data_IF_931915925554
#
_entry.id   IF_931915925554
#
_cell.length_a   1.000
_cell.length_b   1.000
_cell.length_c   1.000
_cell.angle_alpha   90.00
_cell.angle_beta   90.00
_cell.angle_gamma   90.00
#
_symmetry.space_group_name_H-M   'P 1'
#
loop_
_entity.id
_entity.type
_entity.pdbx_description
1 polymer ?
#
# COMPACT_ATOMS: atom_id res chain seq x y z
N UNK A 1 -51.36 -44.69 52.09
CA UNK A 1 -51.36 -44.24 53.92
C UNK A 1 -50.47 -44.12 54.32
N UNK A 2 -49.44 -43.42 54.88
CA UNK A 2 -48.75 -43.17 56.08
C UNK A 2 -47.26 -43.34 55.71
N UNK A 3 -46.10 -42.23 56.04
CA UNK A 3 -46.09 -41.05 57.27
C UNK A 3 -44.87 -40.84 56.55
N UNK A 4 -44.29 -39.11 56.66
CA UNK A 4 -42.86 -38.39 56.77
C UNK A 4 -42.59 -38.91 58.28
N UNK A 5 -41.48 -38.89 58.43
CA UNK A 5 -40.83 -37.26 59.32
C UNK A 5 -39.52 -36.78 58.89
N UNK A 6 -39.14 -35.89 59.38
CA UNK A 6 -38.41 -35.00 58.28
C UNK A 6 -37.24 -34.97 59.86
N UNK A 7 -36.13 -34.08 59.04
CA UNK A 7 -34.87 -33.14 59.45
C UNK A 7 -34.12 -32.31 58.85
N UNK A 8 -34.37 -31.03 58.03
CA UNK A 8 -33.25 -29.70 58.85
C UNK A 8 -32.24 -29.78 58.09
N UNK A 9 -31.81 -29.38 57.28
CA UNK A 9 -31.00 -27.91 57.13
C UNK A 9 -29.77 -28.09 57.08
N UNK A 10 -28.96 -27.24 56.32
CA UNK A 10 -28.10 -26.40 55.78
C UNK A 10 -26.35 -27.10 55.74
N UNK A 11 -26.32 -27.03 54.37
CA UNK A 11 -25.14 -25.85 53.88
C UNK A 11 -23.56 -26.16 54.42
N UNK A 12 -22.94 -26.88 54.67
CA UNK A 12 -21.52 -27.14 55.13
C UNK A 12 -21.24 -28.11 55.03
N UNK A 13 -20.97 -29.06 53.51
CA UNK A 13 -20.14 -30.17 53.37
C UNK A 13 -19.93 -29.94 52.21
N UNK A 14 -18.80 -29.33 51.60
CA UNK A 14 -18.78 -28.71 50.57
C UNK A 14 -17.14 -28.37 50.11
N UNK A 15 -16.16 -28.87 51.41
CA UNK A 15 -14.97 -29.19 51.26
C UNK A 15 -14.06 -30.59 51.09
N UNK A 16 -14.62 -31.06 50.16
CA UNK A 16 -13.98 -32.11 49.47
C UNK A 16 -14.28 -32.41 48.16
N UNK A 17 -13.86 -31.42 46.99
CA UNK A 17 -13.68 -31.50 45.42
C UNK A 17 -12.73 -31.08 44.79
N UNK A 18 -11.85 -29.75 45.17
CA UNK A 18 -11.58 -29.30 44.40
C UNK A 18 -9.78 -29.14 45.27
N UNK A 19 -8.93 -29.76 45.27
CA UNK A 19 -7.67 -29.97 45.49
C UNK A 19 -6.98 -30.75 44.30
N UNK A 20 -6.75 -30.34 43.01
CA UNK A 20 -6.44 -30.68 41.97
C UNK A 20 -5.32 -29.53 41.12
N UNK A 21 -4.37 -28.83 41.42
CA UNK A 21 -3.13 -28.73 40.69
C UNK A 21 -3.42 -27.95 39.83
N UNK A 22 -3.80 -26.92 39.73
CA UNK A 22 -2.99 -25.81 38.57
C UNK A 22 -2.04 -24.58 39.36
N UNK A 23 -0.77 -25.13 38.69
CA UNK A 23 0.37 -24.08 39.03
C UNK A 23 -0.15 -22.76 38.22
N UNK A 24 -0.20 -22.00 39.60
CA UNK A 24 -0.12 -20.33 39.27
C UNK A 24 1.57 -20.15 38.31
N UNK A 25 1.39 -20.44 37.12
CA UNK A 25 2.67 -19.62 36.23
C UNK A 25 2.04 -17.83 35.79
N UNK A 26 3.16 -17.17 36.92
CA UNK A 26 2.99 -15.64 36.71
C UNK A 26 2.81 -15.60 34.66
N UNK A 27 1.53 -14.72 34.71
CA UNK A 27 2.04 -14.13 32.93
C UNK A 27 3.27 -13.50 33.18
N UNK A 28 4.23 -13.60 32.22
CA UNK A 28 5.38 -12.51 31.80
C UNK A 28 4.88 -11.88 31.03
N UNK A 29 5.24 -10.41 31.88
CA UNK A 29 4.78 -9.20 31.52
C UNK A 29 6.04 -8.99 30.37
N UNK A 30 5.04 -9.70 29.01
CA UNK A 30 5.89 -9.40 27.61
C UNK A 30 5.58 -8.03 27.52
N UNK A 31 6.71 -6.85 27.52
CA UNK A 31 6.30 -6.09 27.06
C UNK A 31 6.50 -6.42 25.61
N UNK A 32 5.17 -6.26 25.05
CA UNK A 32 5.48 -6.33 23.77
C UNK A 32 5.89 -4.90 23.38
N UNK A 33 7.43 -4.70 23.08
CA UNK A 33 8.02 -3.53 22.26
C UNK A 33 7.10 -3.68 21.03
N UNK A 34 6.08 -2.54 21.04
CA UNK A 34 5.52 -1.72 19.36
C UNK A 34 7.03 -1.78 19.02
N UNK A 35 7.47 -2.74 17.95
CA UNK A 35 8.45 -3.12 16.92
C UNK A 35 7.48 -1.85 16.29
N UNK A 36 7.85 -0.37 15.65
CA UNK A 36 7.76 0.25 14.71
C UNK A 36 8.64 -0.72 13.69
N UNK A 37 7.31 -1.32 12.74
CA UNK A 37 7.84 -1.82 11.82
C UNK A 37 8.86 -1.24 10.85
N UNK A 38 10.40 -1.29 10.71
CA UNK A 38 11.41 -0.49 9.88
C UNK A 38 10.48 -0.13 8.31
N UNK A 39 11.05 0.67 7.89
CA UNK A 39 10.54 0.71 6.78
C UNK A 39 11.60 -0.33 5.89
N UNK A 40 10.91 -1.81 4.99
CA UNK A 40 11.21 -2.38 4.83
C UNK A 40 11.84 -2.54 3.56
N UNK A 41 13.38 -2.77 4.10
CA UNK A 41 14.58 -3.00 2.70
C UNK A 41 14.25 -4.04 1.10
N UNK A 42 13.44 -4.58 1.28
CA UNK A 42 12.82 -5.31 0.18
C UNK A 42 11.72 -4.96 -0.12
N UNK A 43 11.28 -5.60 -1.27
CA UNK A 43 9.31 -6.02 -1.79
C UNK A 43 9.12 -6.81 -0.69
N UNK A 44 8.26 -7.10 0.02
CA UNK A 44 7.33 -7.35 0.93
C UNK A 44 6.73 -8.79 0.33
N UNK A 45 6.36 -9.73 0.68
CA UNK A 45 5.81 -10.71 0.28
C UNK A 45 4.37 -10.67 -0.28
N UNK A 46 3.96 -9.39 0.56
CA UNK A 46 2.30 -8.69 0.43
C UNK A 46 2.38 -7.83 -1.07
N UNK A 47 3.65 -7.54 -1.37
CA UNK A 47 3.84 -6.77 -2.94
C UNK A 47 3.61 -8.01 -4.01
N UNK A 48 3.76 -8.72 -3.69
CA UNK A 48 4.14 -10.12 -4.89
C UNK A 48 2.61 -10.39 -5.39
N UNK A 49 2.51 -11.09 -6.84
CA UNK A 49 1.42 -11.12 -7.24
C UNK A 49 1.25 -12.76 -6.94
N UNK A 50 0.17 -12.97 -6.28
CA UNK A 50 -0.82 -14.32 -5.75
C UNK A 50 -0.53 -15.37 -7.42
N UNK A 51 -0.91 -14.38 -8.50
CA UNK A 51 -1.43 -15.05 -9.96
C UNK A 51 -0.07 -15.66 -10.30
N UNK A 52 0.93 -14.59 -10.02
CA UNK A 52 2.23 -14.38 -11.36
C UNK A 52 3.16 -14.74 -10.20
N UNK A 53 3.84 -16.13 -10.36
CA UNK A 53 4.80 -16.18 -9.54
C UNK A 53 6.73 -14.96 -9.92
N UNK A 54 7.14 -13.92 -8.97
CA UNK A 54 8.22 -13.23 -9.55
C UNK A 54 7.80 -12.35 -9.98
N UNK A 55 6.42 -11.70 -10.07
CA UNK A 55 6.45 -10.33 -10.44
C UNK A 55 5.47 -9.25 -9.11
N UNK A 56 5.25 -8.30 -9.05
CA UNK A 56 4.60 -7.54 -8.26
C UNK A 56 3.25 -6.99 -9.14
N UNK A 57 2.12 -6.76 -8.70
CA UNK A 57 1.25 -6.36 -9.76
C UNK A 57 0.88 -4.58 -9.09
N UNK A 58 0.97 -3.93 -9.98
CA UNK A 58 0.99 -2.89 -10.20
C UNK A 58 -0.36 -1.93 -10.91
N UNK A 59 -0.72 -0.74 -10.12
CA UNK A 59 -1.99 -0.12 -10.29
C UNK A 59 -1.88 0.94 -10.33
N UNK A 60 -2.71 1.92 -11.54
CA UNK A 60 -2.98 3.42 -11.79
C UNK A 60 -4.40 3.57 -11.57
N UNK A 61 -5.06 4.92 -11.88
CA UNK A 61 -5.99 5.26 -12.12
C UNK A 61 -5.57 6.37 -13.25
N UNK A 62 -6.36 5.87 -14.28
CA UNK A 62 -5.95 6.94 -15.39
C UNK A 62 -7.61 7.61 -16.10
N UNK A 63 -7.44 8.47 -16.70
CA UNK A 63 -8.19 9.57 -17.53
C UNK A 63 -8.55 8.88 -18.71
N UNK A 64 -9.64 8.81 -19.60
CA UNK A 64 -10.06 8.58 -20.69
C UNK A 64 -8.65 8.61 -21.88
N UNK A 65 -7.99 9.64 -21.82
CA UNK A 65 -7.34 10.22 -22.90
C UNK A 65 -5.64 9.56 -22.48
N UNK A 66 -5.67 8.63 -21.45
CA UNK A 66 -4.52 7.83 -21.09
C UNK A 66 -4.76 5.88 -20.86
N UNK A 67 -5.89 5.90 -21.47
CA UNK A 67 -6.89 4.55 -21.04
C UNK A 67 -6.13 3.67 -22.14
N UNK A 68 -5.54 3.58 -23.18
CA UNK A 68 -5.05 3.12 -24.27
C UNK A 68 -3.76 2.52 -23.76
N UNK A 69 -2.99 3.46 -23.19
CA UNK A 69 -1.75 3.24 -22.64
C UNK A 69 -1.26 3.57 -21.73
N UNK A 70 -1.29 3.12 -20.37
CA UNK A 70 -1.76 3.27 -19.62
C UNK A 70 -0.02 2.98 -18.58
N UNK A 71 1.02 2.33 -19.13
CA UNK A 71 2.08 2.02 -18.48
C UNK A 71 3.12 3.10 -19.77
N UNK A 72 2.38 3.35 -20.66
CA UNK A 72 3.79 4.43 -21.87
C UNK A 72 3.77 5.94 -21.85
N UNK A 73 4.46 6.50 -21.88
CA UNK A 73 4.87 7.81 -21.76
C UNK A 73 6.32 8.07 -22.45
N UNK A 74 6.74 9.66 -22.80
CA UNK A 74 7.86 9.95 -23.03
C UNK A 74 8.34 11.04 -21.86
N UNK A 75 7.07 12.39 -21.70
CA UNK A 75 7.12 12.57 -20.14
C UNK A 75 6.31 13.07 -19.46
N UNK A 76 6.07 13.63 -18.19
CA UNK A 76 5.26 13.63 -17.31
C UNK A 76 5.65 14.61 -16.60
N UNK A 77 4.57 15.35 -16.54
CA UNK A 77 4.71 16.60 -15.46
C UNK A 77 5.24 16.84 -14.07
N UNK A 78 5.92 17.16 -13.09
CA UNK A 78 6.45 17.43 -12.03
C UNK A 78 5.74 16.17 -10.85
N UNK A 79 5.86 15.39 -10.40
CA UNK A 79 5.80 14.61 -9.54
C UNK A 79 6.47 15.17 -8.29
N UNK A 80 6.04 14.45 -7.41
CA UNK A 80 6.95 14.51 -6.05
C UNK A 80 8.16 13.72 -6.11
N UNK A 81 8.72 13.30 -6.91
CA UNK A 81 9.61 12.38 -6.99
C UNK A 81 10.41 12.65 -8.20
N UNK A 82 10.00 12.95 -9.37
CA UNK A 82 10.93 13.44 -10.33
C UNK A 82 10.76 14.77 -10.55
N UNK A 83 11.20 15.73 -11.67
CA UNK A 83 11.17 16.91 -12.08
C UNK A 83 10.62 16.88 -13.31
N UNK A 84 9.49 17.78 -13.71
CA UNK A 84 9.13 17.82 -14.68
C UNK A 84 10.08 17.85 -15.86
N UNK A 85 9.73 17.07 -17.05
CA UNK A 85 10.46 16.61 -18.25
C UNK A 85 11.42 15.23 -18.22
N UNK A 86 11.32 14.40 -16.93
CA UNK A 86 11.74 13.32 -16.25
C UNK A 86 10.84 12.13 -16.94
N UNK A 87 10.92 10.91 -17.67
CA UNK A 87 9.72 10.33 -18.14
C UNK A 87 10.14 9.49 -16.82
N UNK A 88 8.63 9.58 -15.95
CA UNK A 88 7.78 9.14 -15.53
C UNK A 88 6.91 8.66 -15.32
N UNK A 89 6.53 7.47 -14.94
CA UNK A 89 5.07 6.96 -14.12
C UNK A 89 4.79 6.42 -13.33
N UNK A 90 3.69 7.30 -12.23
CA UNK A 90 3.50 6.83 -10.93
C UNK A 90 2.27 5.61 -11.05
N UNK A 91 2.97 4.72 -10.20
CA UNK A 91 1.86 3.65 -10.09
C UNK A 91 1.99 3.03 -8.67
N UNK A 92 0.74 2.30 -8.47
CA UNK A 92 0.85 1.58 -6.89
C UNK A 92 1.26 0.37 -6.88
N UNK A 93 0.98 0.21 -5.17
CA UNK A 93 0.91 -1.70 -5.47
C UNK A 93 -0.64 -2.00 -5.15
N UNK A 94 -1.67 -1.62 -4.50
CA UNK A 94 -2.96 -1.69 -4.30
C UNK A 94 -3.88 -0.65 -4.87
N UNK A 95 -4.71 -0.77 -5.54
CA UNK A 95 -6.06 -0.21 -5.95
C UNK A 95 -6.24 0.91 -5.03
N UNK A 96 -6.49 0.73 -4.04
CA UNK A 96 -6.89 1.59 -3.09
C UNK A 96 -6.25 3.29 -2.88
N UNK A 97 -4.71 2.35 -2.89
CA UNK A 97 -3.81 3.61 -2.99
C UNK A 97 -3.92 4.34 -4.37
N UNK A 98 -4.02 3.45 -5.23
CA UNK A 98 -3.96 4.14 -6.61
C UNK A 98 -5.24 5.08 -6.65
N UNK A 99 -6.44 4.85 -6.29
CA UNK A 99 -7.97 5.68 -6.30
C UNK A 99 -7.53 7.04 -5.18
N UNK A 100 -6.45 6.93 -3.99
CA UNK A 100 -6.50 7.60 -3.01
C UNK A 100 -5.46 8.70 -4.10
N UNK A 101 -3.97 8.49 -4.37
CA UNK A 101 -3.41 9.20 -5.19
C UNK A 101 -3.97 10.26 -6.51
N UNK A 102 -4.98 9.08 -6.99
CA UNK A 102 -5.45 9.79 -8.06
C UNK A 102 -6.40 11.27 -7.57
N UNK A 103 -7.30 10.52 -6.44
CA UNK A 103 -7.89 11.90 -6.12
C UNK A 103 -7.37 12.92 -5.22
N UNK A 104 -6.41 12.97 -4.56
CA UNK A 104 -5.15 13.82 -4.20
C UNK A 104 -4.75 14.35 -5.03
N UNK A 105 -4.70 13.99 -6.50
CA UNK A 105 -4.01 15.20 -7.34
C UNK A 105 -5.20 15.38 -8.51
N UNK A 106 -5.87 15.53 -8.26
CA UNK A 106 -7.43 16.31 -8.99
C UNK A 106 -7.48 17.90 -7.92
N UNK A 107 -7.07 18.75 -9.46
CA UNK A 107 -7.31 20.40 -8.37
C UNK A 107 -8.71 20.83 -8.57
N UNK A 108 -9.51 20.26 -9.22
CA UNK A 108 -11.03 20.20 -9.52
C UNK A 108 -11.57 18.93 -8.85
N UNK A 109 -13.11 18.93 -8.88
CA UNK A 109 -13.98 17.99 -8.80
C UNK A 109 -13.68 16.57 -9.17
N UNK A 110 -13.24 15.43 -9.03
CA UNK A 110 -13.08 14.44 -9.44
C UNK A 110 -13.74 13.67 -10.95
N UNK A 111 -13.80 13.32 -11.67
CA UNK A 111 -14.32 13.29 -13.06
C UNK A 111 -15.66 11.73 -12.33
N UNK A 112 -16.71 11.23 -12.88
CA UNK A 112 -17.85 10.36 -12.66
C UNK A 112 -17.35 9.22 -13.03
N UNK A 113 -16.39 9.18 -14.25
CA UNK A 113 -15.81 7.52 -14.52
C UNK A 113 -14.18 8.18 -14.88
N UNK A 114 -13.18 6.84 -14.69
CA UNK A 114 -11.66 6.37 -14.26
C UNK A 114 -11.57 5.21 -14.78
N UNK A 115 -10.42 5.21 -15.20
CA UNK A 115 -9.86 3.64 -15.68
C UNK A 115 -9.15 2.96 -14.33
N UNK A 116 -9.11 2.07 -14.07
CA UNK A 116 -8.02 1.40 -13.29
C UNK A 116 -7.20 0.07 -14.20
N UNK A 117 -6.16 0.70 -14.42
CA UNK A 117 -5.00 0.06 -15.28
C UNK A 117 -4.62 -0.58 -14.50
N UNK A 118 -4.15 -1.93 -14.36
CA UNK A 118 -3.23 -2.88 -13.90
C UNK A 118 -2.44 -3.41 -14.81
N UNK A 119 -1.05 -4.03 -13.96
CA UNK A 119 -0.31 -5.02 -14.89
C UNK A 119 1.18 -5.40 -13.95
N UNK A 120 1.94 -6.49 -14.61
CA UNK A 120 2.89 -6.90 -13.77
C UNK A 120 4.37 -6.87 -14.02
N UNK A 121 4.85 -6.80 -12.84
CA UNK A 121 6.46 -6.12 -13.40
C UNK A 121 7.05 -7.12 -12.41
N UNK A 122 8.24 -7.42 -13.02
CA UNK A 122 9.35 -8.68 -12.15
C UNK A 122 9.82 -7.89 -11.21
N UNK A 123 9.85 -8.95 -9.70
CA UNK A 123 10.46 -8.02 -8.25
C UNK A 123 11.79 -7.52 -8.90
N UNK A 124 12.66 -8.26 -9.48
CA UNK A 124 14.08 -8.44 -9.59
C UNK A 124 14.15 -6.92 -10.96
N UNK A 125 13.41 -6.26 -11.24
CA UNK A 125 13.46 -4.93 -12.30
C UNK A 125 12.97 -3.91 -11.38
N UNK A 126 12.67 -3.97 -10.13
CA UNK A 126 12.07 -3.39 -9.29
C UNK A 126 13.50 -2.92 -8.17
N UNK A 127 13.65 -1.49 -8.25
CA UNK A 127 14.83 -1.23 -7.04
C UNK A 127 14.02 -0.20 -6.03
N UNK A 128 14.63 -0.27 -4.77
CA UNK A 128 13.88 0.25 -3.49
C UNK A 128 14.51 1.73 -3.33
N UNK A 129 14.17 2.90 -3.31
CA UNK A 129 14.93 4.39 -3.01
C UNK A 129 14.37 4.56 -1.37
N UNK A 130 15.78 4.68 -0.99
CA UNK A 130 15.51 4.83 0.67
C UNK A 130 16.39 5.73 1.39
N UNK A 131 17.17 6.07 0.12
CA UNK A 131 18.26 7.70 0.46
C UNK A 131 17.09 8.81 -0.20
N UNK A 132 16.31 9.25 0.87
CA UNK A 132 15.61 10.25 0.66
C UNK A 132 15.32 11.31 1.81
N UNK A 133 16.02 13.04 1.19
CA UNK A 133 15.31 13.82 2.07
C UNK A 133 14.97 13.94 3.13
N UNK A 134 14.52 14.47 4.27
CA UNK A 134 13.39 14.44 5.29
C UNK A 134 12.51 14.89 4.84
N UNK A 135 12.53 16.14 4.05
CA UNK A 135 11.49 17.13 3.52
C UNK A 135 10.21 16.39 2.68
N UNK A 136 10.95 15.31 2.34
CA UNK A 136 10.11 13.66 1.08
C UNK A 136 8.77 14.34 0.75
N UNK A 137 7.92 14.44 2.09
CA UNK A 137 6.15 14.39 2.30
C UNK A 137 5.82 15.68 2.56
N UNK A 138 6.66 16.75 2.37
CA UNK A 138 6.19 17.95 2.21
C UNK A 138 5.55 18.73 0.79
N UNK A 139 4.52 19.74 1.46
CA UNK A 139 4.29 20.26 -0.27
C UNK A 139 3.90 21.78 0.02
N UNK A 140 4.36 22.26 -1.43
CA UNK A 140 4.92 21.89 -2.43
C UNK A 140 6.19 21.08 -2.57
N UNK A 141 5.59 19.87 -3.29
CA UNK A 141 7.20 19.30 -3.89
C UNK A 141 8.14 20.38 -4.39
N UNK A 142 9.31 19.20 -3.25
CA UNK A 142 10.70 19.97 -3.45
C UNK A 142 11.95 19.30 -3.89
N UNK A 143 12.60 20.20 -4.68
CA UNK A 143 13.55 19.84 -5.93
C UNK A 143 14.59 18.90 -5.45
N UNK A 144 14.80 18.78 -4.14
CA UNK A 144 15.82 17.79 -3.46
C UNK A 144 15.68 16.92 -3.47
N UNK A 145 13.59 16.26 -3.54
CA UNK A 145 13.67 15.08 -3.16
C UNK A 145 13.05 14.79 -4.94
N UNK A 146 13.06 15.65 -5.88
CA UNK A 146 13.11 15.15 -7.26
C UNK A 146 13.96 15.32 -7.54
N UNK A 147 15.38 15.01 -6.94
CA UNK A 147 16.04 14.82 -7.58
C UNK A 147 16.57 13.59 -7.44
N UNK A 148 16.08 12.71 -6.25
CA UNK A 148 16.16 11.35 -6.28
C UNK A 148 16.18 10.68 -6.78
N UNK A 149 14.70 10.63 -8.06
CA UNK A 149 14.08 10.01 -8.88
C UNK A 149 14.42 10.27 -9.83
N UNK A 150 15.08 11.70 -10.51
CA UNK A 150 15.78 11.99 -11.39
C UNK A 150 17.02 11.48 -11.82
N UNK A 151 17.86 11.02 -10.48
CA UNK A 151 18.89 10.66 -10.12
C UNK A 151 18.60 9.53 -10.79
N UNK A 152 17.93 8.56 -10.36
CA UNK A 152 17.78 6.87 -10.20
C UNK A 152 17.11 6.85 -11.82
N UNK A 153 16.04 7.41 -12.39
CA UNK A 153 15.85 7.45 -13.97
C UNK A 153 16.85 7.53 -15.57
N UNK A 154 17.77 8.78 -14.53
CA UNK A 154 18.81 9.04 -15.32
C UNK A 154 20.14 7.89 -15.63
N UNK A 155 19.75 7.23 -14.49
CA UNK A 155 20.97 6.23 -14.12
C UNK A 155 20.66 4.88 -14.82
N UNK A 156 19.31 5.08 -15.50
CA UNK A 156 18.54 3.80 -15.95
C UNK A 156 18.99 2.31 -15.10
N UNK A 157 18.99 2.14 -14.15
CA UNK A 157 19.45 1.05 -13.12
C UNK A 157 18.46 0.03 -13.19
N UNK A 158 17.50 0.13 -13.51
CA UNK A 158 15.75 -0.27 -12.69
C UNK A 158 14.68 0.15 -13.67
N UNK A 159 13.95 -1.16 -14.04
CA UNK A 159 12.76 -0.79 -14.88
C UNK A 159 11.55 0.38 -13.75
N UNK A 160 11.79 0.10 -12.65
CA UNK A 160 10.41 0.42 -11.58
C UNK A 160 11.82 1.00 -9.90
N UNK A 161 11.22 2.11 -9.45
CA UNK A 161 11.62 2.30 -8.50
C UNK A 161 10.79 2.42 -7.17
N UNK A 162 10.75 1.75 -6.30
CA UNK A 162 9.82 2.02 -5.36
C UNK A 162 10.09 2.80 -3.75
N UNK A 163 8.76 3.58 -3.77
CA UNK A 163 9.23 4.59 -3.19
C UNK A 163 8.08 4.59 -1.53
N UNK A 164 8.35 5.54 -0.91
CA UNK A 164 6.89 5.56 0.18
C UNK A 164 5.39 6.40 -0.42
N UNK A 165 4.35 6.06 -0.22
CA UNK A 165 3.42 7.04 -0.26
C UNK A 165 3.48 8.22 0.82
N UNK A 166 3.29 9.33 0.69
CA UNK A 166 3.02 10.36 1.36
C UNK A 166 1.87 10.73 1.25
N UNK A 167 1.00 9.98 1.21
CA UNK A 167 -1.18 9.89 1.40
C UNK A 167 -0.96 8.79 2.47
N UNK A 168 -0.41 7.37 2.37
CA UNK A 168 -0.68 6.52 3.09
C UNK A 168 0.63 5.81 3.70
N UNK A 169 1.27 6.16 4.59
CA UNK A 169 2.58 5.80 5.30
C UNK A 169 2.46 5.06 5.08
N UNK A 170 1.70 3.26 5.13
CA UNK A 170 1.86 1.98 5.64
C UNK A 170 1.95 1.79 3.55
N UNK A 171 1.81 2.19 3.12
CA UNK A 171 1.36 2.28 1.86
C UNK A 171 3.00 2.49 0.72
N UNK A 172 3.06 2.13 -0.99
CA UNK A 172 4.22 2.15 -1.38
C UNK A 172 3.97 2.77 -2.68
N UNK A 173 4.68 3.64 -3.27
CA UNK A 173 4.56 3.98 -4.65
C UNK A 173 5.37 3.03 -5.37
N UNK A 174 4.97 3.40 -6.76
CA UNK A 174 6.16 2.91 -7.56
C UNK A 174 6.36 3.97 -8.91
N UNK A 175 7.68 4.67 -9.26
CA UNK A 175 7.94 5.56 -10.49
C UNK A 175 8.67 4.77 -11.51
N UNK A 176 7.65 4.48 -12.40
CA UNK A 176 8.52 3.36 -13.44
C UNK A 176 8.92 4.38 -14.95
N UNK A 177 9.79 3.84 -15.46
CA UNK A 177 10.72 4.54 -16.43
C UNK A 177 10.54 3.95 -17.53
N UNK A 178 9.36 4.40 -17.80
CA UNK A 178 9.17 4.17 -20.00
C UNK A 178 10.20 3.97 -20.99
N UNK A 179 10.91 4.87 -20.27
CA UNK A 179 12.41 4.88 -21.67
C UNK A 179 13.43 3.75 -21.31
N UNK A 180 13.17 2.97 -19.97
CA UNK A 180 13.68 1.75 -19.66
C UNK A 180 14.07 0.74 -21.02
N UNK A 181 14.85 0.24 -20.81
CA UNK A 181 15.17 -0.90 -22.19
C UNK A 181 14.20 -2.11 -21.45
N UNK A 182 13.70 -2.33 -19.83
CA UNK A 182 13.28 -3.20 -19.65
C UNK A 182 12.29 -2.81 -19.61
N UNK A 183 11.13 -1.50 -20.34
CA UNK A 183 10.19 -1.56 -20.34
C UNK A 183 9.15 -2.88 -21.15
N UNK A 184 8.99 -3.22 -22.33
CA UNK A 184 8.52 -4.55 -22.43
C UNK A 184 8.29 -5.26 -21.76
N UNK A 185 8.89 -5.55 -20.81
CA UNK A 185 8.71 -6.55 -19.15
C UNK A 185 7.54 -6.15 -18.38
N UNK A 186 6.88 -5.20 -18.34
CA UNK A 186 5.31 -4.72 -17.76
C UNK A 186 4.19 -5.43 -18.87
N UNK A 187 3.98 -6.32 -18.41
CA UNK A 187 2.96 -7.21 -18.89
C UNK A 187 1.80 -7.36 -18.39
N UNK A 188 0.47 -8.49 -19.38
CA UNK A 188 -0.91 -8.47 -18.26
C UNK A 188 -1.42 -7.42 -18.22
N UNK A 189 -1.20 -6.06 -18.68
CA UNK A 189 -2.15 -4.90 -18.84
C UNK A 189 -3.12 -5.19 -18.89
N UNK A 190 -4.07 -4.60 -18.21
CA UNK A 190 -5.73 -4.67 -18.06
C UNK A 190 -6.16 -3.43 -17.64
N UNK A 191 -7.43 -2.81 -18.47
CA UNK A 191 -7.70 -1.97 -18.22
C UNK A 191 -9.71 -1.87 -18.05
N UNK A 192 -9.80 -1.37 -16.65
CA UNK A 192 -11.21 -1.67 -16.35
C UNK A 192 -11.92 -0.39 -16.20
N UNK A 193 -12.97 0.16 -16.71
CA UNK A 193 -13.60 1.28 -16.37
C UNK A 193 -14.35 1.42 -15.01
N UNK A 194 -13.99 2.32 -14.08
CA UNK A 194 -14.71 2.80 -12.67
C UNK A 194 -15.46 3.93 -12.65
N UNK A 195 -16.34 3.66 -11.97
CA UNK A 195 -16.99 4.94 -11.57
C UNK A 195 -16.25 5.28 -9.90
N UNK A 196 -16.61 6.39 -10.03
CA UNK A 196 -15.89 7.05 -8.83
C UNK A 196 -17.44 7.51 -7.93
N UNK A 197 -17.13 7.13 -7.34
CA UNK A 197 -18.61 7.50 -5.79
C UNK A 197 -18.89 8.96 -5.53
N UNK A 198 -20.17 9.25 -5.53
CA UNK A 198 -20.61 10.94 -5.66
C UNK A 198 -20.03 11.56 -4.24
N UNK A 199 -19.69 10.31 -3.15
CA UNK A 199 -19.31 10.98 -1.51
C UNK A 199 -17.70 11.22 -1.93
N UNK A 200 -16.86 10.67 -2.50
CA UNK A 200 -15.73 11.13 -2.60
C UNK A 200 -14.70 12.41 -3.68
N UNK A 201 -16.03 12.56 -4.83
CA UNK A 201 -16.35 13.59 -5.63
C UNK A 201 -16.22 15.04 -4.75
N UNK A 202 -17.39 14.80 -3.88
CA UNK A 202 -17.63 16.16 -2.92
C UNK A 202 -16.56 16.90 -2.20
N UNK A 203 -15.29 15.49 -1.83
CA UNK A 203 -14.89 15.92 -0.87
C UNK A 203 -13.13 16.74 -1.32
N UNK A 204 -13.33 16.33 -2.86
CA UNK A 204 -11.77 17.11 -3.53
C UNK A 204 -12.67 18.51 -4.26
N UNK A 205 -13.32 18.89 -3.64
CA UNK A 205 -13.91 20.77 -4.30
C UNK A 205 -14.40 21.44 -3.08
N UNK A 206 -13.84 21.37 -1.86
CA UNK A 206 -13.96 22.31 -1.03
C UNK A 206 -12.42 22.86 -0.67
#
# INVERSE_FOLDING_TARGET
MQTHPPVTTREKDLDKALKDTFPASDPLSVTAHLTATPTSDSLVESDRSADHPGTVTVYRIVRDEQKDKPFAGDAADAGRWTSEGTPAIYATLSPGTALLEFLAHCDDTPPASAYLARAQIPVERIDVLQAYPSTWRQHPYRRDVQQVGDAWSAAHRSLAAKVPSAICEEASNLIINPAHVDSPLIQGVQVTPIGIDPRLRRIAGS
#
